data_IF_765010877309
#
_entry.id   IF_765010877309
#
_cell.length_a   1.000
_cell.length_b   1.000
_cell.length_c   1.000
_cell.angle_alpha   90.00
_cell.angle_beta   90.00
_cell.angle_gamma   90.00
#
_symmetry.space_group_name_H-M   'P 1'
#
loop_
_entity.id
_entity.type
_entity.pdbx_description
1 polymer ?
#
# COMPACT_ATOMS: atom_id res chain seq x y z
N UNK A 1 -6.32 -24.03 -14.74
CA UNK A 1 -6.56 -22.66 -14.50
C UNK A 1 -8.11 -22.51 -16.13
N UNK A 2 -8.50 -22.12 -15.65
CA UNK A 2 -9.46 -20.89 -16.87
C UNK A 2 -8.91 -19.83 -17.48
N UNK A 3 -7.69 -19.09 -18.13
CA UNK A 3 -7.10 -18.25 -18.66
C UNK A 3 -8.29 -16.63 -18.99
N UNK A 4 -7.80 -16.20 -17.97
CA UNK A 4 -8.85 -14.84 -17.98
C UNK A 4 -8.22 -13.65 -18.63
N UNK A 5 -8.12 -12.74 -19.38
CA UNK A 5 -7.55 -11.57 -18.86
C UNK A 5 -7.99 -10.63 -17.75
N UNK A 6 -6.95 -10.13 -17.17
CA UNK A 6 -6.86 -9.07 -16.04
C UNK A 6 -7.80 -8.19 -16.00
N UNK A 7 -9.10 -7.77 -14.68
CA UNK A 7 -10.12 -6.88 -15.03
C UNK A 7 -9.23 -5.17 -15.56
N UNK A 8 -9.95 -4.75 -16.79
CA UNK A 8 -9.47 -3.41 -16.91
C UNK A 8 -8.61 -3.76 -17.88
N UNK A 9 -7.82 -4.91 -18.47
CA UNK A 9 -6.72 -5.30 -19.60
C UNK A 9 -7.39 -5.92 -21.02
N UNK A 10 -6.63 -5.58 -21.99
CA UNK A 10 -7.53 -5.67 -23.35
C UNK A 10 -6.20 -5.81 -24.06
N UNK A 11 -6.42 -6.33 -25.34
CA UNK A 11 -5.44 -6.24 -26.67
C UNK A 11 -5.78 -5.25 -27.74
N UNK A 12 -5.29 -4.43 -27.89
CA UNK A 12 -5.83 -3.17 -28.53
C UNK A 12 -4.67 -2.67 -29.38
N UNK A 13 -5.08 -2.87 -30.79
CA UNK A 13 -4.38 -2.42 -31.81
C UNK A 13 -4.10 -0.49 -31.74
N UNK A 14 -2.80 -0.58 -31.95
CA UNK A 14 -1.93 0.76 -32.07
C UNK A 14 -1.19 1.21 -33.39
N UNK A 15 -1.21 2.40 -33.38
CA UNK A 15 -0.21 2.84 -35.04
C UNK A 15 1.11 1.63 -35.68
N UNK A 16 1.45 1.12 -36.22
CA UNK A 16 2.49 0.70 -37.16
C UNK A 16 2.21 -0.71 -36.54
N UNK A 17 1.29 -1.39 -36.59
CA UNK A 17 1.15 -3.23 -36.61
C UNK A 17 1.35 -3.11 -34.94
N UNK A 18 1.70 -2.32 -34.18
CA UNK A 18 2.10 -2.50 -32.40
C UNK A 18 0.66 -2.92 -31.99
N UNK A 19 0.57 -3.21 -30.83
CA UNK A 19 -0.49 -3.95 -30.19
C UNK A 19 -0.21 -3.53 -28.44
N UNK A 20 -1.16 -2.87 -27.69
CA UNK A 20 -1.02 -2.86 -26.46
C UNK A 20 -2.19 -4.07 -25.81
N UNK A 21 -1.00 -4.75 -24.73
CA UNK A 21 -1.76 -5.68 -23.77
C UNK A 21 -1.62 -5.18 -22.56
N UNK A 22 -2.64 -5.20 -21.88
CA UNK A 22 -2.70 -4.30 -20.64
C UNK A 22 -4.00 -3.63 -20.30
N UNK A 23 -3.49 -2.44 -19.72
CA UNK A 23 -4.45 -1.51 -19.15
C UNK A 23 -4.43 -0.28 -20.79
N UNK A 24 -5.32 0.65 -20.19
CA UNK A 24 -5.29 1.84 -21.29
C UNK A 24 -4.30 2.81 -20.06
N UNK A 25 -4.27 2.61 -18.86
CA UNK A 25 -3.75 3.32 -18.12
C UNK A 25 -2.08 3.01 -17.70
N UNK A 26 -1.54 4.58 -18.27
CA UNK A 26 0.08 4.44 -18.60
C UNK A 26 0.68 3.90 -17.33
N UNK A 27 1.52 2.82 -17.29
CA UNK A 27 2.50 2.10 -16.46
C UNK A 27 2.32 0.73 -15.92
N UNK A 28 0.59 0.25 -16.79
CA UNK A 28 0.44 -0.71 -16.51
C UNK A 28 -0.08 -1.96 -17.94
N UNK A 29 0.85 -1.72 -18.95
CA UNK A 29 1.00 -2.48 -20.32
C UNK A 29 2.19 -2.70 -20.79
N UNK A 30 2.13 -3.57 -21.64
CA UNK A 30 2.86 -3.86 -22.31
C UNK A 30 2.69 -3.92 -23.74
N UNK A 31 4.13 -3.17 -25.16
CA UNK A 31 3.37 -3.43 -26.06
C UNK A 31 4.20 -4.38 -26.78
N UNK A 32 3.40 -4.92 -27.65
CA UNK A 32 3.86 -6.47 -28.52
C UNK A 32 4.20 -5.84 -30.10
N UNK A 33 4.98 -6.31 -30.81
CA UNK A 33 4.72 -5.93 -32.38
C UNK A 33 3.80 -7.59 -32.68
N UNK A 34 2.80 -7.44 -33.80
CA UNK A 34 2.30 -8.42 -33.98
C UNK A 34 2.30 -7.61 -36.16
N UNK A 35 3.17 -8.56 -36.44
CA UNK A 35 2.84 -8.33 -38.22
C UNK A 35 1.29 -9.02 -38.63
N UNK A 36 0.71 -9.55 -37.83
CA UNK A 36 -0.43 -10.27 -38.69
C UNK A 36 -1.73 -9.84 -38.11
N UNK A 37 -1.56 -9.10 -37.18
CA UNK A 37 -2.84 -8.37 -36.76
C UNK A 37 -3.68 -9.28 -36.04
N UNK A 38 -3.57 -10.50 -35.60
CA UNK A 38 -4.86 -11.73 -35.52
C UNK A 38 -4.58 -11.70 -33.73
N UNK A 39 -3.73 -10.86 -33.68
CA UNK A 39 -3.34 -10.72 -31.79
C UNK A 39 -4.24 -10.39 -30.83
N UNK A 40 -5.43 -8.92 -31.43
CA UNK A 40 -6.04 -8.50 -30.59
C UNK A 40 -7.11 -9.46 -30.72
N UNK A 41 -7.49 -11.14 -31.62
CA UNK A 41 -8.55 -11.71 -31.24
C UNK A 41 -8.67 -13.07 -30.32
N UNK A 42 -7.29 -12.58 -29.39
CA UNK A 42 -7.09 -13.48 -28.15
C UNK A 42 -7.78 -12.54 -26.87
N UNK A 43 -8.62 -11.75 -26.86
CA UNK A 43 -9.62 -11.14 -26.60
C UNK A 43 -10.86 -11.88 -26.54
N UNK A 44 -11.24 -13.07 -27.49
CA UNK A 44 -12.45 -13.50 -27.68
C UNK A 44 -12.51 -14.61 -26.98
N UNK A 45 -11.24 -15.47 -26.45
CA UNK A 45 -10.87 -16.44 -25.89
C UNK A 45 -9.80 -16.67 -24.45
N UNK A 46 -9.42 -15.26 -23.71
CA UNK A 46 -9.53 -14.92 -22.86
C UNK A 46 -10.42 -14.72 -21.69
N UNK A 47 -11.38 -15.35 -22.05
CA UNK A 47 -12.36 -14.62 -21.18
C UNK A 47 -12.70 -15.86 -19.99
N UNK A 48 -11.96 -16.52 -19.41
CA UNK A 48 -12.03 -17.42 -18.14
C UNK A 48 -13.29 -18.41 -18.49
N UNK A 49 -13.67 -18.54 -19.81
CA UNK A 49 -14.74 -20.08 -20.27
C UNK A 49 -14.11 -20.77 -20.59
N UNK A 50 -12.94 -21.30 -21.29
CA UNK A 50 -12.10 -21.98 -21.67
C UNK A 50 -11.01 -22.51 -21.32
N UNK A 51 -10.23 -23.66 -21.21
CA UNK A 51 -9.06 -24.52 -20.39
C UNK A 51 -8.19 -23.85 -20.88
N UNK A 52 -7.51 -23.66 -19.96
CA UNK A 52 -5.96 -23.42 -20.63
C UNK A 52 -5.47 -24.46 -22.06
N UNK A 53 -5.68 -25.48 -21.92
CA UNK A 53 -5.37 -26.47 -23.02
C UNK A 53 -6.13 -26.14 -24.61
N UNK A 54 -7.35 -25.72 -24.33
CA UNK A 54 -8.27 -25.14 -25.27
C UNK A 54 -8.19 -23.89 -25.88
N UNK A 55 -7.58 -22.99 -24.57
CA UNK A 55 -6.74 -21.76 -25.09
C UNK A 55 -5.84 -21.53 -25.75
N UNK A 56 -4.49 -22.54 -25.98
CA UNK A 56 -3.54 -23.07 -26.36
C UNK A 56 -4.03 -23.51 -27.95
N UNK A 57 -4.95 -24.06 -28.09
CA UNK A 57 -5.16 -24.69 -29.42
C UNK A 57 -5.71 -23.83 -30.08
N UNK A 58 -7.07 -23.22 -29.65
CA UNK A 58 -7.77 -21.73 -29.91
C UNK A 58 -6.45 -20.60 -30.69
N UNK A 59 -5.73 -20.20 -29.96
CA UNK A 59 -4.10 -19.36 -30.41
C UNK A 59 -3.61 -19.95 -31.43
N UNK A 60 -3.19 -21.03 -31.33
CA UNK A 60 -2.57 -21.87 -32.63
C UNK A 60 -3.74 -21.49 -33.89
N UNK A 61 -4.69 -21.94 -33.70
CA UNK A 61 -5.29 -21.36 -35.12
C UNK A 61 -5.81 -19.97 -35.76
N UNK A 62 -5.70 -18.70 -34.37
CA UNK A 62 -5.80 -17.66 -34.11
C UNK A 62 -4.51 -16.88 -34.80
N UNK A 63 -3.15 -17.61 -34.44
CA UNK A 63 -1.97 -17.00 -35.05
C UNK A 63 -1.07 -17.60 -35.91
N UNK A 64 -1.41 -18.66 -36.06
CA UNK A 64 -0.71 -19.60 -37.10
C UNK A 64 0.27 -20.48 -36.88
N UNK A 65 0.35 -20.57 -35.57
CA UNK A 65 1.43 -21.25 -34.79
C UNK A 65 1.51 -22.94 -33.98
N UNK A 66 2.09 -23.39 -33.83
CA UNK A 66 2.43 -24.56 -32.77
C UNK A 66 1.98 -24.53 -31.58
N UNK A 67 0.97 -25.33 -30.92
CA UNK A 67 0.36 -25.61 -29.98
C UNK A 67 1.66 -25.39 -28.65
N UNK A 68 2.99 -25.49 -28.89
CA UNK A 68 4.15 -25.63 -28.25
C UNK A 68 4.57 -23.95 -27.84
N UNK A 69 4.17 -23.21 -29.41
CA UNK A 69 4.35 -21.95 -29.70
C UNK A 69 3.76 -21.13 -28.47
N UNK A 70 2.10 -21.46 -28.96
CA UNK A 70 1.21 -20.92 -28.47
C UNK A 70 0.99 -20.86 -27.11
N UNK A 71 1.18 -21.73 -26.66
CA UNK A 71 1.56 -21.75 -24.81
C UNK A 71 2.75 -20.99 -24.68
N UNK A 72 3.59 -20.74 -25.12
CA UNK A 72 4.67 -20.35 -24.60
C UNK A 72 4.32 -18.82 -24.60
N UNK A 73 3.54 -18.27 -25.24
CA UNK A 73 2.85 -16.85 -25.71
C UNK A 73 1.79 -16.60 -24.24
N UNK A 74 0.68 -17.65 -24.18
CA UNK A 74 -0.23 -17.95 -22.72
C UNK A 74 1.03 -17.50 -21.59
N UNK A 75 1.74 -18.75 -21.26
CA UNK A 75 2.72 -18.60 -20.27
C UNK A 75 3.64 -17.18 -20.13
N UNK A 76 4.20 -16.52 -21.18
CA UNK A 76 4.29 -14.69 -20.96
C UNK A 76 3.90 -13.71 -20.79
N UNK A 77 2.08 -14.08 -21.52
CA UNK A 77 1.15 -13.13 -20.73
C UNK A 77 0.52 -13.12 -18.76
N UNK A 78 0.48 -14.45 -18.41
CA UNK A 78 0.72 -14.83 -17.47
C UNK A 78 1.60 -14.52 -16.57
N UNK A 79 2.71 -14.63 -16.99
CA UNK A 79 3.92 -13.81 -16.40
C UNK A 79 4.58 -12.46 -16.48
N UNK A 80 3.63 -11.81 -17.46
CA UNK A 80 3.64 -10.32 -17.25
C UNK A 80 2.63 -9.97 -16.70
N UNK A 81 1.39 -10.36 -15.78
CA UNK A 81 0.43 -10.22 -15.39
C UNK A 81 -0.55 -9.80 -15.80
N UNK A 82 -0.47 -10.10 -16.98
CA UNK A 82 -2.23 -9.88 -18.35
C UNK A 82 -3.54 -10.92 -17.98
N UNK A 83 -2.98 -12.33 -17.45
CA UNK A 83 -3.96 -13.50 -17.46
C UNK A 83 -3.65 -13.82 -15.82
N UNK A 84 -4.97 -13.99 -15.73
CA UNK A 84 -5.42 -14.27 -14.36
C UNK A 84 -6.67 -15.75 -14.67
N UNK A 85 -6.64 -16.55 -13.32
CA UNK A 85 -7.47 -17.46 -13.26
C UNK A 85 -9.09 -17.86 -12.99
N UNK A 86 -9.81 -17.76 -13.99
CA UNK A 86 -11.25 -17.26 -13.94
C UNK A 86 -12.11 -18.02 -13.53
N UNK A 87 -11.40 -19.76 -13.00
CA UNK A 87 -12.17 -20.66 -12.61
C UNK A 87 -13.21 -20.21 -11.54
N UNK A 88 -13.36 -19.14 -10.78
CA UNK A 88 -14.41 -18.37 -10.05
C UNK A 88 -15.53 -18.10 -10.72
N UNK A 89 -15.08 -17.63 -12.22
CA UNK A 89 -16.59 -17.11 -12.78
C UNK A 89 -17.65 -18.58 -12.76
N UNK A 90 -16.74 -19.93 -12.58
CA UNK A 90 -17.95 -20.76 -12.46
C UNK A 90 -18.66 -20.95 -11.24
N UNK A 91 -18.24 -20.56 -10.07
CA UNK A 91 -18.55 -20.84 -8.87
C UNK A 91 -20.20 -19.96 -8.51
N UNK A 92 -21.46 -20.48 -7.78
CA UNK A 92 -22.42 -19.67 -7.64
C UNK A 92 -22.34 -18.85 -6.71
N UNK A 93 -20.93 -18.55 -6.06
CA UNK A 93 -21.16 -18.06 -4.63
C UNK A 93 -21.27 -16.57 -5.43
N UNK A 94 -22.11 -15.65 -4.65
CA UNK A 94 -22.23 -14.53 -4.49
C UNK A 94 -20.91 -13.40 -4.05
N UNK A 95 -21.04 -12.31 -5.20
CA UNK A 95 -20.18 -10.82 -4.82
C UNK A 95 -19.93 -10.85 -3.35
N UNK A 96 -18.51 -11.18 -2.53
CA UNK A 96 -18.36 -10.82 -1.31
C UNK A 96 -17.98 -9.16 -0.99
N UNK A 97 -18.15 -8.83 0.38
CA UNK A 97 -17.71 -7.21 0.46
C UNK A 97 -16.41 -6.85 -0.38
N UNK A 98 -15.14 -7.25 -0.56
CA UNK A 98 -14.03 -6.79 -0.70
C UNK A 98 -14.24 -7.55 -2.48
N UNK A 99 -15.28 -7.44 -3.30
CA UNK A 99 -15.08 -7.88 -5.07
C UNK A 99 -14.45 -6.68 -5.68
N UNK A 100 -15.00 -5.36 -5.53
CA UNK A 100 -14.69 -4.15 -5.74
C UNK A 100 -13.32 -4.23 -5.72
N UNK A 101 -12.30 -4.52 -4.48
CA UNK A 101 -11.15 -4.91 -4.41
C UNK A 101 -10.64 -5.48 -4.72
N UNK A 102 -11.06 -6.80 -5.12
CA UNK A 102 -10.91 -7.96 -5.96
C UNK A 102 -10.26 -7.29 -7.82
N UNK A 103 -11.37 -7.24 -8.25
CA UNK A 103 -11.59 -6.14 -9.73
C UNK A 103 -9.94 -5.16 -9.35
N UNK A 104 -10.18 -4.30 -8.49
CA UNK A 104 -8.81 -3.11 -8.46
C UNK A 104 -7.63 -3.74 -8.30
N UNK A 105 -7.32 -5.07 -7.66
CA UNK A 105 -5.75 -5.61 -7.60
C UNK A 105 -5.68 -6.88 -9.13
N UNK A 106 -6.93 -7.19 -9.25
CA UNK A 106 -6.87 -7.32 -11.26
C UNK A 106 -6.30 -6.64 -11.85
N UNK A 107 -6.83 -5.43 -11.63
CA UNK A 107 -6.07 -4.46 -12.66
C UNK A 107 -4.44 -4.16 -12.63
N UNK A 108 -4.13 -3.84 -11.20
CA UNK A 108 -3.13 -3.17 -10.98
C UNK A 108 -1.88 -4.37 -10.51
N UNK A 109 -2.39 -5.60 -10.65
CA UNK A 109 -1.06 -6.70 -10.08
C UNK A 109 -0.54 -7.22 -11.47
N UNK A 110 0.92 -6.56 -11.47
CA UNK A 110 1.69 -6.94 -12.03
C UNK A 110 2.92 -7.82 -12.10
N UNK A 111 2.23 -8.51 -10.53
CA UNK A 111 3.38 -10.13 -9.96
C UNK A 111 3.64 -10.79 -10.76
N UNK A 112 2.67 -11.49 -12.18
CA UNK A 112 2.80 -12.68 -12.84
C UNK A 112 2.09 -13.38 -12.25
N UNK A 113 1.27 -13.39 -10.71
CA UNK A 113 0.47 -14.21 -9.73
C UNK A 113 -0.77 -14.55 -10.82
N UNK A 114 -1.38 -15.78 -10.99
CA UNK A 114 -2.73 -16.29 -11.95
C UNK A 114 -3.58 -16.10 -10.91
N UNK A 115 -3.94 -16.26 -9.45
CA UNK A 115 -4.57 -16.13 -8.56
C UNK A 115 -5.38 -14.88 -8.20
N UNK A 116 -6.80 -14.70 -8.44
CA UNK A 116 -7.32 -13.29 -8.20
C UNK A 116 -7.59 -13.20 -6.37
N UNK A 117 -7.59 -13.80 -5.98
CA UNK A 117 -7.61 -13.84 -4.47
C UNK A 117 -6.47 -13.47 -3.70
N UNK A 118 -5.23 -13.73 -4.31
CA UNK A 118 -4.21 -13.79 -3.73
C UNK A 118 -4.20 -12.61 -2.86
N UNK A 119 -3.95 -11.42 -3.06
CA UNK A 119 -4.34 -10.36 -2.23
C UNK A 119 -4.84 -10.13 -1.28
N UNK A 120 -6.63 -10.34 -1.67
CA UNK A 120 -7.49 -10.85 -0.31
C UNK A 120 -6.86 -11.48 0.16
N UNK A 121 -6.56 -12.87 0.12
CA UNK A 121 -5.90 -14.12 1.10
C UNK A 121 -4.91 -13.42 2.01
N UNK A 122 -3.82 -12.47 1.11
CA UNK A 122 -2.47 -11.93 2.40
C UNK A 122 -3.32 -10.90 3.01
N UNK A 123 -4.55 -9.95 3.12
CA UNK A 123 -4.82 -8.98 3.89
C UNK A 123 -5.92 -9.87 5.34
N UNK A 124 -6.24 -11.06 4.72
CA UNK A 124 -7.10 -11.90 5.75
C UNK A 124 -6.70 -12.32 6.51
N UNK A 125 -4.61 -12.44 6.43
CA UNK A 125 -3.98 -13.09 7.21
C UNK A 125 -3.34 -11.76 7.80
N UNK A 126 -3.25 -11.02 7.26
CA UNK A 126 -2.43 -9.66 7.89
C UNK A 126 -2.38 -9.20 9.29
N UNK A 127 -1.80 -9.09 9.83
CA UNK A 127 -1.81 -8.43 11.69
C UNK A 127 -0.98 -6.81 10.95
N UNK A 128 -1.41 -5.95 11.64
CA UNK A 128 -0.83 -4.68 11.76
C UNK A 128 -0.85 -3.75 13.00
N UNK A 129 0.04 -2.99 13.77
CA UNK A 129 -0.12 -2.06 14.82
C UNK A 129 -0.16 -0.81 14.04
N UNK A 130 -1.38 0.23 14.74
CA UNK A 130 -0.75 1.32 14.60
C UNK A 130 -0.20 1.94 16.03
N UNK A 131 0.55 3.38 15.71
CA UNK A 131 0.97 3.91 17.29
C UNK A 131 0.57 4.89 16.92
N UNK A 132 -0.62 5.67 17.60
CA UNK A 132 -1.47 6.88 17.54
C UNK A 132 -2.06 7.10 16.67
N UNK A 133 -3.11 7.48 17.46
CA UNK A 133 -4.66 7.66 16.76
C UNK A 133 -5.37 9.13 16.36
N UNK A 134 -4.30 9.37 16.20
CA UNK A 134 -4.78 11.20 15.45
C UNK A 134 -5.36 11.40 13.95
N UNK A 135 -5.40 11.98 13.37
CA UNK A 135 -5.86 12.14 11.96
C UNK A 135 -5.73 10.50 11.09
N UNK A 136 -4.47 11.18 11.25
CA UNK A 136 -3.69 10.10 10.07
C UNK A 136 -3.88 8.45 10.67
N UNK A 137 -3.94 8.20 12.00
CA UNK A 137 -3.90 6.80 12.46
C UNK A 137 -5.08 5.92 12.43
N UNK A 138 -6.33 7.36 12.65
CA UNK A 138 -7.66 6.94 12.28
C UNK A 138 -8.26 6.93 10.49
N UNK A 139 -7.64 7.23 9.90
CA UNK A 139 -7.83 7.05 8.70
C UNK A 139 -7.04 5.82 8.14
N UNK A 140 -5.52 6.00 8.19
CA UNK A 140 -5.37 4.19 7.86
C UNK A 140 -5.83 2.87 8.71
N UNK A 141 -6.46 2.95 9.95
CA UNK A 141 -6.85 1.98 10.57
C UNK A 141 -8.26 1.86 9.49
N UNK A 142 -9.40 3.24 9.63
CA UNK A 142 -10.63 2.79 8.69
C UNK A 142 -10.08 2.44 6.89
N UNK A 143 -9.26 2.57 6.65
CA UNK A 143 -8.51 1.99 5.19
C UNK A 143 -8.51 0.50 5.16
N UNK A 144 -7.60 0.31 6.48
CA UNK A 144 -7.20 -1.04 6.52
C UNK A 144 -8.13 -1.99 7.04
N UNK A 145 -9.32 -1.65 7.47
CA UNK A 145 -10.06 -2.17 8.39
C UNK A 145 -11.23 -2.40 7.19
N UNK A 146 -11.45 -1.69 6.80
CA UNK A 146 -12.93 -2.06 5.85
C UNK A 146 -12.19 -2.66 4.32
N UNK A 147 -10.43 -2.69 3.89
CA UNK A 147 -9.42 -3.78 3.20
C UNK A 147 -9.76 -5.06 3.33
N UNK A 148 -10.32 -5.17 5.01
CA UNK A 148 -9.68 -6.89 5.73
C UNK A 148 -8.58 -7.56 5.91
N UNK A 149 -7.93 -6.33 6.39
CA UNK A 149 -6.85 -6.54 7.27
C UNK A 149 -6.84 -7.48 8.75
N UNK A 150 -6.89 -8.70 8.60
CA UNK A 150 -7.12 -9.60 9.48
C UNK A 150 -7.59 -9.05 11.24
N UNK A 151 -6.19 -8.24 11.50
CA UNK A 151 -5.95 -7.91 12.87
C UNK A 151 -5.56 -6.23 12.71
N UNK A 152 -6.20 -5.42 13.89
CA UNK A 152 -5.50 -4.59 13.86
C UNK A 152 -5.51 -4.05 15.43
N UNK A 153 -4.14 -4.01 15.92
CA UNK A 153 -4.02 -3.15 16.71
C UNK A 153 -3.34 -1.70 17.23
N UNK A 154 -4.32 -1.56 17.97
CA UNK A 154 -4.17 0.32 18.39
C UNK A 154 -3.86 0.97 19.90
N UNK A 155 -2.54 1.45 19.48
CA UNK A 155 -1.77 2.40 20.30
C UNK A 155 -2.28 3.45 20.62
N UNK A 156 -2.87 4.04 21.37
CA UNK A 156 -2.79 5.31 22.02
C UNK A 156 -3.76 5.95 23.23
N UNK A 157 -2.93 6.61 24.00
CA UNK A 157 -3.21 6.92 25.45
C UNK A 157 -4.03 8.45 25.54
N UNK A 158 -4.87 8.87 24.58
CA UNK A 158 -5.40 10.11 24.55
C UNK A 158 -6.87 10.21 24.85
N UNK A 159 -7.75 11.26 25.10
CA UNK A 159 -9.25 11.05 25.22
C UNK A 159 -9.03 12.07 23.60
N UNK A 160 -10.56 11.25 23.40
CA UNK A 160 -11.57 12.45 22.13
C UNK A 160 -11.47 13.89 22.71
N UNK A 161 -11.14 14.90 22.15
CA UNK A 161 -11.30 16.17 22.55
C UNK A 161 -12.36 16.66 21.37
N UNK A 162 -13.32 17.90 21.34
CA UNK A 162 -13.73 18.90 20.49
C UNK A 162 -12.70 19.19 19.38
N UNK A 163 -11.27 19.45 19.69
CA UNK A 163 -10.99 20.05 18.82
C UNK A 163 -9.88 19.02 17.38
N UNK A 164 -10.36 17.62 18.41
CA UNK A 164 -10.46 16.46 17.45
C UNK A 164 -11.35 16.29 16.10
N UNK A 165 -12.52 16.87 16.15
CA UNK A 165 -13.44 15.76 15.59
C UNK A 165 -13.98 17.07 14.12
N UNK A 166 -12.74 17.82 13.66
CA UNK A 166 -12.75 18.70 12.80
C UNK A 166 -11.48 17.95 11.61
N UNK A 167 -11.03 16.86 12.49
CA UNK A 167 -10.05 16.11 11.18
C UNK A 167 -9.99 14.31 11.35
N UNK A 168 -10.54 14.16 12.72
CA UNK A 168 -9.88 12.52 13.29
C UNK A 168 -11.83 12.27 13.09
N UNK A 169 -12.46 11.66 11.97
CA UNK A 169 -13.32 11.18 11.54
C UNK A 169 -13.72 9.95 11.78
N UNK A 170 -12.97 9.15 12.24
CA UNK A 170 -13.23 8.08 13.32
C UNK A 170 -14.00 8.15 14.57
N UNK A 171 -14.05 9.57 14.97
CA UNK A 171 -14.99 9.71 16.23
C UNK A 171 -16.12 10.79 15.94
N UNK A 172 -17.13 10.63 16.52
CA UNK A 172 -18.03 11.45 16.80
C UNK A 172 -18.32 12.36 17.77
N UNK A 173 -19.28 13.19 17.83
CA UNK A 173 -19.48 14.19 19.16
C UNK A 173 -19.86 13.19 20.71
N UNK A 174 -20.62 11.79 20.01
CA UNK A 174 -20.97 10.96 21.14
C UNK A 174 -19.38 10.22 22.16
N UNK A 175 -18.17 10.36 21.50
CA UNK A 175 -17.43 9.62 22.10
C UNK A 175 -16.19 10.52 22.30
N UNK A 176 -16.70 12.40 22.92
CA UNK A 176 -16.13 13.23 24.05
C UNK A 176 -15.61 12.52 25.01
N UNK A 177 -14.69 12.78 25.70
CA UNK A 177 -14.22 12.00 26.71
C UNK A 177 -13.54 10.80 26.76
N UNK A 178 -14.09 10.10 26.19
CA UNK A 178 -13.38 8.59 26.16
C UNK A 178 -12.29 8.68 25.51
N UNK A 179 -11.18 7.17 25.65
CA UNK A 179 -9.78 7.37 25.26
C UNK A 179 -10.00 6.79 23.92
N UNK A 180 -9.18 7.31 23.16
CA UNK A 180 -9.48 7.43 21.60
C UNK A 180 -9.42 6.25 21.27
N UNK A 181 -8.01 5.04 21.67
CA UNK A 181 -8.16 3.20 21.68
C UNK A 181 -9.43 2.85 21.96
N UNK A 182 -10.13 2.87 23.00
CA UNK A 182 -11.60 2.78 22.93
C UNK A 182 -12.76 2.93 21.90
N UNK A 183 -12.55 4.52 21.64
CA UNK A 183 -13.82 4.81 20.92
C UNK A 183 -13.09 3.86 19.69
N UNK A 184 -12.37 4.25 18.95
CA UNK A 184 -11.74 3.68 17.61
C UNK A 184 -11.84 2.33 18.04
N UNK A 185 -11.78 1.04 18.71
CA UNK A 185 -12.09 -0.42 18.84
C UNK A 185 -13.22 -0.43 18.48
N UNK A 186 -14.67 0.11 18.97
CA UNK A 186 -15.37 0.48 19.06
C UNK A 186 -16.54 0.76 17.20
N UNK A 187 -15.98 1.66 17.15
CA UNK A 187 -16.01 2.54 15.60
C UNK A 187 -15.59 1.55 14.58
N UNK A 188 -14.37 1.16 14.39
CA UNK A 188 -13.78 0.75 13.68
C UNK A 188 -14.80 -1.29 13.68
N UNK A 189 -15.35 -1.62 14.28
CA UNK A 189 -15.74 -3.00 14.57
C UNK A 189 -17.12 -2.77 13.50
N UNK A 190 -17.58 -1.55 13.75
CA UNK A 190 -19.32 -1.27 12.99
C UNK A 190 -18.60 -1.26 11.64
N UNK A 191 -17.43 -0.53 11.17
CA UNK A 191 -16.91 -0.46 9.81
C UNK A 191 -16.58 -2.40 9.37
N UNK A 192 -16.08 -3.18 9.96
CA UNK A 192 -16.09 -4.47 10.00
C UNK A 192 -15.97 -5.26 10.97
N UNK A 193 -16.80 -5.88 11.10
CA UNK A 193 -16.95 -7.01 12.19
C UNK A 193 -16.70 -8.20 12.12
N UNK A 194 -15.77 -8.67 11.11
CA UNK A 194 -14.85 -9.61 10.94
C UNK A 194 -13.91 -9.90 11.16
N UNK A 195 -12.68 -8.66 11.33
CA UNK A 195 -12.01 -8.35 11.83
C UNK A 195 -11.19 -8.53 13.30
N UNK A 196 -10.64 -8.73 14.19
CA UNK A 196 -9.87 -8.38 14.85
C UNK A 196 -9.32 -7.14 15.56
N UNK A 197 -10.21 -6.17 15.94
CA UNK A 197 -9.53 -5.07 16.39
C UNK A 197 -9.42 -5.00 17.87
N UNK A 198 -8.09 -4.44 18.74
CA UNK A 198 -7.48 -4.94 19.84
C UNK A 198 -6.90 -3.42 19.61
N UNK A 199 -7.11 -3.02 21.19
CA UNK A 199 -6.26 -1.47 21.27
C UNK A 199 -5.85 -1.43 22.87
N UNK A 200 -4.84 -0.74 23.14
CA UNK A 200 -3.78 -0.46 24.25
C UNK A 200 -3.73 1.29 24.58
N UNK A 201 -4.26 1.21 25.83
CA UNK A 201 -3.97 3.05 26.34
C UNK A 201 -2.51 3.09 26.86
N UNK A 202 -1.45 3.20 26.28
CA UNK A 202 -0.08 3.24 26.51
C UNK A 202 0.36 4.65 25.60
N UNK A 203 1.16 5.40 26.41
CA UNK A 203 2.25 6.50 25.40
C UNK A 203 3.23 5.68 25.60
N UNK A 204 4.15 5.36 24.49
CA UNK A 204 5.31 5.06 23.69
C UNK A 204 5.86 6.04 24.57
N UNK A 205 7.47 5.70 24.81
CA UNK A 205 8.55 6.56 25.79
C UNK A 205 9.91 5.78 25.33
N UNK A 206 10.08 5.47 24.84
CA UNK A 206 11.48 4.55 23.98
C UNK A 206 11.35 3.39 23.22
N UNK A 207 12.20 2.76 22.49
CA UNK A 207 12.43 1.98 21.32
C UNK A 207 11.97 0.70 21.91
N UNK A 208 12.38 0.54 23.32
CA UNK A 208 12.14 -0.74 23.69
C UNK A 208 10.49 -1.09 24.02
N UNK A 209 9.70 -0.09 24.03
CA UNK A 209 8.06 0.04 23.95
C UNK A 209 7.83 -0.55 22.67
N UNK A 210 8.15 -0.36 21.53
CA UNK A 210 7.88 -0.67 20.50
C UNK A 210 8.38 -2.43 20.00
N UNK A 211 9.51 -2.44 20.46
CA UNK A 211 10.44 -4.17 19.95
C UNK A 211 8.83 -5.01 19.99
N UNK A 212 7.81 -5.05 20.93
CA UNK A 212 6.99 -6.26 20.84
C UNK A 212 5.63 -5.87 19.63
N UNK A 213 6.03 -4.85 19.25
CA UNK A 213 4.69 -4.83 18.13
C UNK A 213 5.84 -5.09 16.97
N UNK A 214 6.26 -4.88 16.70
CA UNK A 214 7.40 -5.47 15.72
C UNK A 214 7.40 -6.70 15.00
N UNK A 215 7.53 -7.30 16.77
CA UNK A 215 7.64 -9.21 17.03
C UNK A 215 6.22 -9.69 16.36
N UNK A 216 5.47 -9.28 17.31
CA UNK A 216 4.23 -9.67 16.70
C UNK A 216 3.22 -9.51 15.41
N UNK A 217 3.66 -7.99 14.85
CA UNK A 217 2.89 -7.94 13.92
C UNK A 217 3.90 -7.59 12.74
N UNK A 218 2.69 -7.91 11.25
CA UNK A 218 3.81 -7.79 10.27
C UNK A 218 4.09 -6.32 9.36
N UNK A 219 3.53 -5.65 9.72
CA UNK A 219 3.99 -4.03 9.47
C UNK A 219 3.40 -3.30 10.84
N UNK A 220 4.14 -2.25 10.87
CA UNK A 220 3.78 -1.09 12.13
C UNK A 220 3.79 0.07 11.53
N UNK A 221 2.66 1.17 11.65
CA UNK A 221 2.45 2.59 11.49
C UNK A 221 2.80 3.22 12.59
N UNK A 222 3.82 4.30 12.18
CA UNK A 222 4.18 5.02 12.40
C UNK A 222 2.98 6.51 12.68
N UNK A 223 2.01 6.82 13.44
CA UNK A 223 1.28 7.96 13.07
C UNK A 223 0.83 8.66 14.40
N UNK A 224 2.49 8.98 15.22
CA UNK A 224 1.97 9.81 16.37
C UNK A 224 3.20 10.53 16.01
N UNK A 225 2.98 11.79 16.50
CA UNK A 225 3.85 13.08 16.13
C UNK A 225 4.62 13.47 17.28
N UNK A 226 4.29 13.27 18.73
CA UNK A 226 4.85 13.73 19.91
C UNK A 226 5.67 12.14 20.50
N UNK A 227 6.52 12.37 21.07
CA UNK A 227 7.56 13.62 21.01
C UNK A 227 8.54 13.28 19.42
N UNK A 228 9.56 14.25 19.33
CA UNK A 228 10.40 14.63 18.29
C UNK A 228 11.61 13.46 18.21
N UNK A 229 11.21 12.39 19.03
CA UNK A 229 12.34 11.46 18.92
C UNK A 229 11.51 10.39 18.29
N UNK A 230 10.05 9.71 18.19
CA UNK A 230 9.47 9.19 17.72
C UNK A 230 9.87 8.12 16.63
N UNK A 231 10.02 8.99 15.42
CA UNK A 231 10.86 8.47 14.57
C UNK A 231 11.90 7.31 14.67
N UNK A 232 12.73 7.83 15.51
CA UNK A 232 14.21 7.50 15.84
C UNK A 232 13.65 6.45 16.87
N UNK A 233 12.99 6.33 17.65
CA UNK A 233 12.33 4.86 18.40
C UNK A 233 11.82 3.95 17.43
N UNK A 234 10.92 4.36 16.28
CA UNK A 234 10.81 3.20 15.53
C UNK A 234 11.53 2.42 14.59
N UNK A 235 12.63 3.75 14.43
CA UNK A 235 13.65 3.42 13.43
C UNK A 235 14.13 2.12 14.17
N UNK A 236 14.59 2.53 15.79
CA UNK A 236 15.95 1.84 16.31
C UNK A 236 14.95 0.26 17.28
N UNK A 237 13.73 0.39 17.20
CA UNK A 237 13.02 -0.96 17.15
C UNK A 237 12.72 -1.83 15.67
N UNK A 238 12.62 -0.86 14.70
CA UNK A 238 13.03 -1.95 13.20
C UNK A 238 14.16 -2.44 12.72
N UNK A 239 15.30 -1.78 13.38
CA UNK A 239 16.59 -2.38 13.45
C UNK A 239 17.14 -3.87 14.24
N UNK A 240 16.33 -3.30 15.77
CA UNK A 240 16.72 -4.02 16.48
C UNK A 240 16.02 -6.00 16.25
N UNK A 241 14.78 -5.46 15.48
CA UNK A 241 13.61 -6.63 15.43
C UNK A 241 13.51 -7.53 13.78
N UNK A 242 14.38 -6.66 12.81
CA UNK A 242 14.32 -6.92 11.45
C UNK A 242 13.13 -6.84 10.98
N UNK A 243 12.24 -5.70 11.39
CA UNK A 243 10.76 -5.67 11.08
C UNK A 243 10.51 -4.53 10.15
N UNK A 244 9.51 -3.97 9.28
CA UNK A 244 9.22 -2.81 8.44
C UNK A 244 8.40 -2.39 9.25
N UNK A 245 8.33 -1.12 8.59
CA UNK A 245 7.13 0.67 9.36
C UNK A 245 7.19 1.24 8.48
N UNK A 246 6.22 1.83 8.53
CA UNK A 246 5.77 2.90 7.48
C UNK A 246 5.60 4.06 8.42
N UNK A 247 6.00 5.19 8.05
CA UNK A 247 6.04 6.68 8.59
C UNK A 247 5.06 7.44 7.46
N UNK A 248 3.90 8.34 8.03
CA UNK A 248 3.43 9.14 7.18
C UNK A 248 2.70 10.55 8.08
N UNK A 249 3.20 11.29 7.45
CA UNK A 249 3.08 12.69 8.00
C UNK A 249 2.68 14.05 6.99
N UNK A 250 2.52 14.96 7.61
CA UNK A 250 2.47 16.38 6.30
C UNK A 250 3.17 17.03 7.30
N UNK A 251 3.69 18.58 6.70
CA UNK A 251 4.32 19.66 6.70
C UNK A 251 3.14 20.83 6.10
N UNK A 252 2.32 21.32 6.85
CA UNK A 252 1.23 22.33 6.06
C UNK A 252 0.48 21.76 4.59
N UNK A 253 0.60 21.95 3.72
CA UNK A 253 0.07 21.42 2.13
C UNK A 253 0.74 19.92 1.79
N UNK A 254 1.81 19.80 2.49
CA UNK A 254 2.79 18.71 1.74
C UNK A 254 2.65 17.48 2.73
N UNK A 255 2.05 16.34 2.20
CA UNK A 255 2.17 15.13 2.81
C UNK A 255 3.16 14.21 2.01
N UNK A 256 4.11 13.05 2.62
CA UNK A 256 4.72 12.63 2.95
C UNK A 256 4.26 10.74 3.74
N UNK A 257 4.92 10.28 2.77
CA UNK A 257 4.92 8.55 2.81
C UNK A 257 6.34 7.73 2.27
N UNK A 258 6.41 7.11 3.90
CA UNK A 258 7.93 6.22 3.44
C UNK A 258 7.87 4.83 4.39
N UNK A 259 7.88 3.70 3.68
CA UNK A 259 7.98 2.71 3.77
C UNK A 259 9.78 2.38 4.51
N UNK A 260 10.11 1.94 5.42
CA UNK A 260 11.64 1.30 5.59
C UNK A 260 11.28 -0.26 6.20
N UNK A 261 12.19 -0.99 5.74
CA UNK A 261 12.28 -2.56 5.91
C UNK A 261 14.19 -2.69 5.75
N UNK A 262 14.65 -2.90 7.20
CA UNK A 262 16.06 -3.16 7.24
C UNK A 262 16.03 -4.18 6.55
N UNK A 263 16.06 -5.12 5.76
CA UNK A 263 16.33 -6.31 4.81
C UNK A 263 16.30 -5.63 3.38
N UNK A 264 16.00 -4.24 2.98
CA UNK A 264 15.89 -3.56 1.79
C UNK A 264 16.45 -2.88 1.68
N UNK A 265 16.39 -1.66 2.80
CA UNK A 265 16.35 -0.59 2.80
C UNK A 265 17.29 0.31 4.27
N UNK A 266 18.20 1.47 3.70
CA UNK A 266 17.98 2.03 5.20
C UNK A 266 17.15 2.41 6.06
N UNK A 267 17.65 3.14 6.95
CA UNK A 267 16.66 3.58 8.15
C UNK A 267 16.07 5.12 8.22
N UNK A 268 15.33 5.60 8.97
CA UNK A 268 15.39 6.86 9.27
C UNK A 268 15.98 8.08 9.64
N UNK A 269 17.19 7.54 9.91
CA UNK A 269 18.52 8.25 9.89
C UNK A 269 19.42 8.93 8.80
N UNK A 270 19.17 7.58 7.76
CA UNK A 270 19.92 7.43 6.70
C UNK A 270 18.76 8.52 5.64
N UNK A 271 17.37 8.70 5.84
CA UNK A 271 16.86 9.71 4.93
C UNK A 271 16.68 11.12 5.75
N UNK A 272 17.18 11.12 6.66
CA UNK A 272 16.97 12.23 7.51
C UNK A 272 18.73 13.16 6.49
N UNK A 273 19.86 12.20 6.60
CA UNK A 273 21.21 12.10 5.70
C UNK A 273 20.87 12.94 4.74
N UNK A 274 20.10 11.65 3.81
CA UNK A 274 19.63 12.34 2.33
C UNK A 274 19.00 13.67 1.89
N UNK A 275 18.32 14.11 3.12
CA UNK A 275 17.30 15.20 2.92
C UNK A 275 18.23 16.34 3.27
N UNK A 276 19.22 16.00 3.90
CA UNK A 276 19.96 17.14 4.44
C UNK A 276 21.32 17.75 3.45
N UNK A 277 21.58 16.78 3.02
CA UNK A 277 22.41 16.65 1.41
C UNK A 277 21.83 17.08 0.68
N UNK A 278 20.11 16.71 -0.04
CA UNK A 278 19.45 17.28 -0.96
C UNK A 278 19.40 19.05 -0.49
N UNK A 279 19.11 19.17 0.91
CA UNK A 279 18.63 20.86 1.55
C UNK A 279 20.52 21.69 1.15
N UNK A 280 21.38 20.91 1.51
CA UNK A 280 22.92 22.34 1.38
C UNK A 280 23.32 21.91 0.05
N UNK A 281 22.79 21.09 -0.90
CA UNK A 281 22.87 21.12 -2.17
C UNK A 281 22.41 22.29 -3.00
N UNK A 282 21.01 22.93 -2.27
CA UNK A 282 20.32 23.72 -2.78
C UNK A 282 20.05 25.10 -1.78
N UNK A 283 21.40 25.38 -1.29
CA UNK A 283 21.64 26.29 0.17
C UNK A 283 20.40 26.51 1.05
N UNK A 284 19.88 25.73 1.77
CA UNK A 284 18.46 25.84 2.48
C UNK A 284 18.72 25.40 3.60
N UNK A 285 20.14 24.80 4.09
CA UNK A 285 20.27 23.90 5.09
C UNK A 285 20.00 24.38 6.23
N UNK A 286 19.81 25.59 6.86
CA UNK A 286 20.09 26.10 7.98
C UNK A 286 17.97 26.50 8.66
N UNK A 287 17.11 25.80 7.66
CA UNK A 287 16.00 25.69 7.50
C UNK A 287 15.91 24.10 8.23
N UNK A 288 16.65 23.03 8.35
CA UNK A 288 16.71 22.09 8.60
C UNK A 288 16.19 21.70 10.02
N UNK A 289 14.98 21.29 10.23
CA UNK A 289 14.61 21.08 11.93
C UNK A 289 13.56 19.68 12.20
N UNK A 290 13.95 19.08 13.29
CA UNK A 290 13.79 17.97 13.53
C UNK A 290 12.03 18.72 14.33
N UNK A 291 12.51 19.73 15.12
CA UNK A 291 10.96 20.39 15.64
C UNK A 291 9.59 20.10 15.14
N UNK A 292 8.64 19.36 15.83
CA UNK A 292 7.40 19.49 15.81
C UNK A 292 6.70 20.86 16.06
N UNK A 293 5.72 21.51 15.19
CA UNK A 293 5.25 22.88 15.76
C UNK A 293 4.57 22.38 16.41
N UNK A 294 4.30 23.75 17.61
CA UNK A 294 3.79 24.01 18.80
C UNK A 294 2.23 23.71 17.86
N UNK A 295 1.93 23.85 17.12
CA UNK A 295 0.54 23.76 16.35
C UNK A 295 0.19 23.04 15.26
N UNK A 296 0.03 22.04 15.37
CA UNK A 296 -0.39 20.89 13.77
C UNK A 296 -1.31 21.85 13.05
N UNK A 297 -0.99 22.80 12.02
CA UNK A 297 -2.37 23.04 11.37
C UNK A 297 -2.71 22.42 10.35
N UNK A 298 -3.22 21.63 10.38
CA UNK A 298 -4.66 20.39 9.27
C UNK A 298 -6.06 20.90 9.33
N UNK A 299 -6.39 20.20 8.03
CA UNK A 299 -7.65 20.07 7.96
C UNK A 299 -8.10 18.60 7.04
N UNK A 300 -9.45 18.14 7.26
CA UNK A 300 -9.52 16.65 7.61
C UNK A 300 -9.16 15.98 5.86
N UNK A 301 -9.18 16.98 4.56
CA UNK A 301 -8.92 16.28 3.38
C UNK A 301 -7.07 16.38 3.70
N UNK A 302 -6.40 16.68 4.38
CA UNK A 302 -4.88 16.41 3.88
C UNK A 302 -4.41 15.27 4.55
N UNK A 303 -5.08 15.40 6.00
CA UNK A 303 -5.15 14.13 6.80
C UNK A 303 -5.51 12.77 6.27
N UNK A 304 -6.92 12.94 5.73
CA UNK A 304 -7.30 11.46 5.07
C UNK A 304 -6.60 11.41 4.18
N UNK A 305 -5.86 12.27 3.32
CA UNK A 305 -5.42 11.62 1.96
C UNK A 305 -4.22 10.93 2.27
N UNK A 306 -3.19 11.96 3.26
CA UNK A 306 -1.96 11.19 4.03
C UNK A 306 -2.43 9.51 4.64
N UNK A 307 -3.34 9.63 5.52
CA UNK A 307 -4.29 8.72 6.18
C UNK A 307 -3.93 6.74 5.03
N UNK A 308 -4.62 7.83 3.80
CA UNK A 308 -5.12 6.78 3.31
C UNK A 308 -3.59 6.35 2.00
N UNK A 309 -2.79 7.16 1.82
CA UNK A 309 -2.11 6.90 1.21
C UNK A 309 -0.82 5.91 1.80
N UNK A 310 -0.57 6.10 3.05
CA UNK A 310 0.12 5.15 3.97
C UNK A 310 -0.61 3.90 4.30
N UNK A 311 -1.83 4.10 4.23
CA UNK A 311 -2.86 2.56 3.88
C UNK A 311 -2.68 1.71 3.18
N UNK A 312 -2.88 2.17 1.65
CA UNK A 312 -2.23 1.97 0.66
C UNK A 312 -0.73 1.31 0.01
N UNK A 313 0.18 2.21 0.16
CA UNK A 313 1.60 2.24 0.23
C UNK A 313 1.67 0.49 1.45
N UNK A 314 1.05 0.22 2.49
CA UNK A 314 1.15 -0.94 3.20
C UNK A 314 0.27 -1.91 3.00
N UNK A 315 -0.51 -1.75 2.46
CA UNK A 315 -1.56 -2.47 1.43
C UNK A 315 -0.58 -3.41 0.81
N UNK A 316 -0.10 -2.56 -0.40
CA UNK A 316 0.89 -2.99 -1.48
C UNK A 316 2.02 -3.66 -1.17
N UNK A 317 3.08 -2.87 0.06
CA UNK A 317 4.41 -3.89 0.92
C UNK A 317 3.26 -5.13 1.44
N UNK A 318 2.46 -5.34 1.60
CA UNK A 318 2.07 -6.93 2.26
C UNK A 318 1.47 -7.50 1.12
N UNK A 319 0.95 -7.34 0.23
CA UNK A 319 0.47 -7.73 -1.12
C UNK A 319 1.73 -8.04 -1.77
N UNK A 320 2.92 -7.60 -1.66
CA UNK A 320 4.27 -7.58 -2.46
C UNK A 320 3.90 -6.92 -3.77
N UNK A 321 3.31 -6.36 -3.86
CA UNK A 321 2.97 -5.46 -4.70
C UNK A 321 3.81 -3.81 -4.95
N UNK A 322 4.64 -4.13 -5.53
CA UNK A 322 5.75 -2.93 -5.42
C UNK A 322 5.74 -1.38 -4.64
N UNK A 323 5.17 -1.06 -3.42
CA UNK A 323 5.19 -0.21 -2.80
C UNK A 323 6.15 0.96 -3.47
N UNK A 324 5.31 2.39 -4.00
CA UNK A 324 6.10 3.48 -4.23
C UNK A 324 7.50 4.02 -3.17
N UNK A 325 6.80 3.89 -1.81
CA UNK A 325 7.58 4.50 -0.82
C UNK A 325 8.43 3.89 -0.03
N UNK A 326 8.53 2.69 -0.50
CA UNK A 326 9.58 1.32 -0.19
C UNK A 326 10.95 2.28 -0.45
N UNK A 327 11.59 2.85 0.83
CA UNK A 327 13.04 2.83 0.50
C UNK A 327 13.29 4.84 -0.12
N UNK A 328 11.79 5.10 0.22
CA UNK A 328 11.85 6.74 -0.70
C UNK A 328 10.75 7.40 0.05
N UNK A 329 11.00 8.54 0.47
CA UNK A 329 9.84 9.63 1.09
C UNK A 329 9.49 10.22 -0.07
N UNK A 330 8.34 9.80 0.04
CA UNK A 330 7.13 10.70 -1.06
C UNK A 330 6.89 11.96 -0.88
N UNK A 331 6.84 13.09 -1.05
CA UNK A 331 6.69 14.38 -0.81
C UNK A 331 5.13 14.74 -1.66
N UNK A 332 4.00 15.11 -1.68
CA UNK A 332 3.61 15.79 -2.26
C UNK A 332 2.69 17.32 -1.93
N UNK A 333 3.20 18.21 -2.89
CA UNK A 333 2.47 19.49 -2.64
C UNK A 333 0.31 19.19 -2.34
N UNK A 334 -0.22 19.58 -1.71
CA UNK A 334 -1.33 19.48 -1.90
C UNK A 334 -2.01 21.01 -2.69
N UNK A 335 -1.40 21.91 -2.07
CA UNK A 335 -1.64 23.28 -2.89
C UNK A 335 -1.38 23.59 -4.13
N UNK A 336 0.20 22.91 -4.37
CA UNK A 336 0.08 22.81 -5.70
C UNK A 336 0.37 21.86 -6.26
N UNK A 337 -0.40 20.95 -7.04
CA UNK A 337 0.03 19.88 -7.45
C UNK A 337 1.16 19.22 -8.52
N UNK A 338 1.76 20.75 -9.27
CA UNK A 338 2.82 20.75 -10.08
C UNK A 338 4.06 20.38 -9.50
N UNK A 339 3.63 20.27 -7.77
CA UNK A 339 5.19 20.52 -7.50
C UNK A 339 5.50 19.03 -6.51
N UNK A 340 5.94 18.38 -6.82
CA UNK A 340 5.88 16.56 -6.07
C UNK A 340 7.76 16.52 -5.81
N UNK A 341 8.46 15.83 -5.30
CA UNK A 341 9.73 15.32 -4.86
C UNK A 341 9.87 14.68 -4.01
N UNK A 342 10.89 13.54 -4.28
CA UNK A 342 11.44 12.27 -2.96
C UNK A 342 12.35 12.51 -2.82
N UNK A 343 13.01 11.87 -1.72
CA UNK A 343 14.13 11.57 -0.89
C UNK A 343 14.44 10.62 -0.56
N UNK A 344 15.30 9.67 -1.45
CA UNK A 344 16.47 8.35 -1.21
C UNK A 344 16.69 8.16 -0.23
N UNK A 345 16.36 6.78 0.23
CA UNK A 345 16.88 6.28 1.31
C UNK A 345 17.75 5.29 0.99
N UNK A 346 19.18 4.73 1.22
CA UNK A 346 20.21 4.02 0.77
C UNK A 346 19.55 3.18 0.93
N UNK A 347 20.03 1.97 0.33
CA UNK A 347 19.62 0.30 0.34
C UNK A 347 20.75 -0.64 1.78
N UNK A 348 21.78 0.35 1.55
CA UNK A 348 22.48 -0.25 2.97
C UNK A 348 22.18 0.99 3.99
N UNK A 349 21.86 0.29 5.32
CA UNK A 349 21.98 1.13 6.54
C UNK A 349 23.63 0.96 7.22
N UNK A 350 24.08 2.18 7.42
CA UNK A 350 25.01 2.47 7.96
C UNK A 350 24.95 2.32 9.35
N UNK A 351 23.90 2.69 9.94
CA UNK A 351 23.30 2.84 11.31
C UNK A 351 23.38 1.47 12.03
N UNK A 352 23.28 1.45 13.21
CA UNK A 352 23.11 0.37 14.43
C UNK A 352 21.87 0.91 14.99
N UNK A 353 21.06 0.22 15.92
CA UNK A 353 20.50 0.30 16.91
C UNK A 353 21.31 1.16 17.78
N UNK A 354 20.61 2.15 18.39
CA UNK A 354 21.22 3.07 19.60
C UNK A 354 20.91 2.18 20.90
N UNK A 355 22.04 1.85 21.51
CA UNK A 355 22.04 1.32 22.83
C UNK A 355 21.34 2.48 24.11
N UNK A 356 19.88 2.47 24.66
CA UNK A 356 19.19 3.79 25.27
C UNK A 356 20.02 3.54 26.63
#
# INVERSE_FOLDING_TARGET
MYPKLRFGHSIIKIKNNRFIIGSITQGISNTIHDPSGNFKNLNEILTGEYTIDEVVIKTSEILGLTPKNSRKIIESLITMGHIEDGSYLKSSTKSNRYSRSREFFSWIDTSGSSDPFRVQNILSSSKIAIVGLGGIGGSVAMNLASSGVSQIHIVDFDNVEESNLNRQILYTEKDLGLKKSTAAMKNLQKINSEIIITSEDKKITSSDDLIKYFNEYDLVYRCADSPDDIPFWFSDASLKSGKPWIDASYNGPIINCCIYDPKVTGCYRCIRESNLRNMTRLGYEEAHTDKVPEINAAISPIVLISGSLAAYEGIRYLAKLKPQSLGKAIHQNMFDYSNSYTVEVPHECQHRATQE
#
